data_IF_009392115466
#
_entry.id   IF_009392115466
#
_cell.length_a   1.000
_cell.length_b   1.000
_cell.length_c   1.000
_cell.angle_alpha   90.00
_cell.angle_beta   90.00
_cell.angle_gamma   90.00
#
_symmetry.space_group_name_H-M   'P 1'
#
loop_
_entity.id
_entity.type
_entity.pdbx_description
1 polymer ?
#
# COMPACT_ATOMS: atom_id res chain seq x y z
N UNK A 1 -18.00 -23.44 -5.14
CA UNK A 1 -16.53 -22.88 -3.85
C UNK A 1 -16.86 -21.72 -2.77
N UNK A 2 -16.19 -22.33 -1.69
CA UNK A 2 -16.53 -21.69 -0.32
C UNK A 2 -15.42 -20.07 -0.54
N UNK A 3 -16.19 -19.37 -0.12
CA UNK A 3 -15.63 -18.02 0.22
C UNK A 3 -15.05 -17.94 0.86
N UNK A 4 -13.74 -16.98 1.00
CA UNK A 4 -12.68 -17.71 2.09
C UNK A 4 -12.67 -16.00 2.02
N UNK A 5 -12.37 -15.03 3.26
CA UNK A 5 -12.04 -14.23 3.43
C UNK A 5 -10.84 -13.94 4.65
N UNK A 6 -9.81 -12.71 4.76
CA UNK A 6 -8.73 -12.68 5.20
C UNK A 6 -9.23 -11.89 6.36
N UNK A 7 -9.23 -11.66 7.90
CA UNK A 7 -8.73 -10.42 8.58
C UNK A 7 -7.35 -10.38 8.93
N UNK A 8 -7.13 -9.00 8.48
CA UNK A 8 -5.62 -8.60 9.01
C UNK A 8 -5.15 -7.35 9.68
N UNK A 9 -4.05 -7.44 9.79
CA UNK A 9 -3.62 -6.27 10.59
C UNK A 9 -3.37 -5.20 9.85
N UNK A 10 -4.15 -4.07 10.09
CA UNK A 10 -3.68 -2.60 9.38
C UNK A 10 -2.26 -2.06 9.78
N UNK A 11 -1.87 -2.01 8.52
CA UNK A 11 -0.39 -1.13 8.68
C UNK A 11 1.07 -2.44 9.10
N UNK A 12 0.30 -3.38 9.76
CA UNK A 12 1.78 -4.85 9.73
C UNK A 12 1.82 -5.43 8.69
N UNK A 13 1.91 -5.16 7.23
CA UNK A 13 2.23 -5.72 6.02
C UNK A 13 1.08 -7.05 5.65
N UNK A 14 2.05 -8.10 5.72
CA UNK A 14 1.68 -9.29 5.12
C UNK A 14 0.73 -10.31 6.42
N UNK A 15 0.62 -9.66 7.09
CA UNK A 15 -0.12 -10.20 8.80
C UNK A 15 -1.63 -10.10 8.91
N UNK A 16 -2.01 -11.70 8.64
CA UNK A 16 -3.53 -12.13 8.55
C UNK A 16 -3.47 -12.26 10.17
N UNK A 17 -5.15 -12.15 10.83
CA UNK A 17 -5.73 -12.40 11.71
C UNK A 17 -6.74 -13.69 12.25
N UNK A 18 -6.60 -13.92 10.80
CA UNK A 18 -8.02 -14.96 10.53
C UNK A 18 -8.95 -15.25 9.71
N UNK A 19 -9.74 -15.90 9.31
CA UNK A 19 -10.60 -16.13 8.17
C UNK A 19 -11.79 -16.01 8.62
N UNK A 20 -12.86 -15.70 7.51
CA UNK A 20 -14.06 -15.80 7.32
C UNK A 20 -14.76 -16.51 5.99
N UNK A 21 -15.73 -17.87 6.47
CA UNK A 21 -16.07 -18.76 5.20
C UNK A 21 -17.39 -18.86 5.03
N UNK A 22 -18.02 -18.75 4.31
CA UNK A 22 -19.41 -18.22 3.86
C UNK A 22 -20.35 -19.23 4.07
N UNK A 23 -19.28 -20.70 4.67
CA UNK A 23 -20.79 -21.88 4.86
C UNK A 23 -19.94 -22.33 6.58
N UNK A 24 -20.88 -22.48 7.68
CA UNK A 24 -20.53 -23.31 8.62
C UNK A 24 -20.86 -24.69 8.46
N UNK A 25 -20.32 -25.33 8.60
CA UNK A 25 -19.81 -26.74 8.79
C UNK A 25 -21.28 -27.16 9.66
N UNK A 26 -21.73 -28.57 9.42
CA UNK A 26 -22.85 -28.98 10.26
C UNK A 26 -22.08 -29.02 12.02
N UNK A 27 -20.94 -29.62 11.91
CA UNK A 27 -20.15 -29.40 13.13
C UNK A 27 -19.04 -29.30 13.34
N UNK A 28 -18.94 -27.97 14.15
CA UNK A 28 -17.63 -27.22 14.46
C UNK A 28 -16.74 -28.41 15.31
N UNK A 29 -15.94 -29.14 14.14
CA UNK A 29 -14.97 -30.35 14.60
C UNK A 29 -13.65 -29.17 14.70
N UNK A 30 -12.44 -29.91 15.54
CA UNK A 30 -11.32 -29.56 15.68
C UNK A 30 -10.90 -28.53 13.93
N UNK A 31 -10.61 -27.13 14.42
CA UNK A 31 -9.77 -26.44 13.41
C UNK A 31 -8.44 -26.17 14.26
N UNK A 32 -7.31 -26.16 12.80
CA UNK A 32 -6.44 -26.28 12.93
C UNK A 32 -5.61 -25.26 11.77
N UNK A 33 -4.57 -24.65 12.17
CA UNK A 33 -3.76 -23.80 11.18
C UNK A 33 -2.51 -23.80 11.25
N UNK A 34 -1.74 -24.13 10.21
CA UNK A 34 -0.50 -24.66 10.01
C UNK A 34 0.20 -23.52 8.65
N UNK A 35 1.21 -23.22 8.72
CA UNK A 35 2.20 -22.26 8.34
C UNK A 35 3.21 -22.64 7.98
N UNK A 36 3.54 -22.31 6.21
CA UNK A 36 5.03 -22.83 5.93
C UNK A 36 5.77 -21.51 5.54
N UNK A 37 6.23 -20.84 6.72
CA UNK A 37 7.48 -20.04 6.34
C UNK A 37 8.15 -19.75 4.89
N UNK A 38 8.20 -19.12 3.98
CA UNK A 38 8.93 -18.16 3.47
C UNK A 38 10.50 -19.26 3.78
N UNK A 39 10.98 -20.37 3.10
CA UNK A 39 12.25 -20.74 3.29
C UNK A 39 12.21 -21.72 4.37
N UNK A 40 11.19 -22.11 5.20
CA UNK A 40 11.29 -22.69 6.04
C UNK A 40 10.94 -24.62 5.97
N UNK A 41 12.00 -25.67 6.32
CA UNK A 41 11.72 -26.94 6.17
C UNK A 41 10.91 -27.48 6.77
N UNK A 42 10.12 -26.98 7.29
CA UNK A 42 8.82 -27.92 8.24
C UNK A 42 7.64 -26.58 8.71
N UNK A 43 6.47 -27.26 8.48
CA UNK A 43 5.36 -26.62 8.81
C UNK A 43 5.21 -26.25 10.71
N UNK A 44 4.77 -24.94 10.93
CA UNK A 44 4.56 -24.45 12.25
C UNK A 44 3.18 -24.41 12.50
N UNK A 45 2.72 -25.03 13.39
CA UNK A 45 1.27 -24.45 14.12
C UNK A 45 0.91 -22.87 14.45
N UNK A 46 -0.14 -22.77 13.75
CA UNK A 46 -1.06 -20.84 14.49
C UNK A 46 -1.89 -21.28 14.90
N UNK A 47 -2.00 -20.68 16.00
CA UNK A 47 -2.85 -20.73 17.20
C UNK A 47 -4.09 -20.07 17.05
N UNK A 48 -5.30 -21.02 16.85
CA UNK A 48 -6.74 -20.64 16.48
C UNK A 48 -7.04 -20.33 18.30
N UNK A 49 -7.12 -18.78 18.17
CA UNK A 49 -8.04 -18.36 19.17
C UNK A 49 -9.48 -18.54 19.54
N UNK A 50 -10.24 -18.24 18.45
CA UNK A 50 -11.80 -18.57 18.66
C UNK A 50 -12.24 -19.18 17.20
N UNK A 51 -13.33 -20.30 17.32
CA UNK A 51 -13.73 -19.86 16.28
C UNK A 51 -15.69 -19.85 16.80
N UNK A 52 -16.47 -18.75 16.06
CA UNK A 52 -18.11 -18.63 15.82
C UNK A 52 -18.13 -18.74 14.46
N UNK A 53 -19.78 -19.19 14.85
CA UNK A 53 -20.62 -19.18 13.90
C UNK A 53 -21.98 -18.19 13.57
N UNK A 54 -21.39 -17.41 12.84
CA UNK A 54 -22.97 -16.24 12.55
C UNK A 54 -23.34 -15.94 11.09
N UNK A 55 -24.71 -16.14 11.31
CA UNK A 55 -25.44 -15.85 10.04
C UNK A 55 -25.32 -16.87 9.42
N UNK A 56 -24.73 -18.39 9.48
CA UNK A 56 -24.75 -19.36 8.37
C UNK A 56 -22.86 -19.27 7.83
N UNK A 57 -22.41 -18.43 8.52
CA UNK A 57 -21.03 -17.76 8.47
C UNK A 57 -20.05 -18.37 9.21
N UNK A 58 -18.73 -18.79 9.27
CA UNK A 58 -17.73 -19.29 10.25
C UNK A 58 -16.59 -18.64 10.18
N UNK A 59 -16.56 -17.57 11.69
CA UNK A 59 -15.11 -16.93 11.67
C UNK A 59 -14.57 -17.64 12.64
N UNK A 60 -12.79 -17.34 12.31
CA UNK A 60 -11.96 -17.96 12.86
C UNK A 60 -10.64 -17.30 13.24
N UNK A 61 -10.89 -16.45 14.17
CA UNK A 61 -9.82 -15.80 15.09
C UNK A 61 -8.59 -16.57 14.96
N UNK A 62 -7.50 -15.99 14.91
CA UNK A 62 -5.61 -17.07 14.98
C UNK A 62 -4.51 -15.54 15.91
N UNK A 63 -3.67 -16.56 16.40
CA UNK A 63 -2.56 -16.05 16.09
C UNK A 63 -2.32 -15.40 14.86
N UNK A 64 -1.24 -13.58 14.85
CA UNK A 64 -0.81 -13.06 13.68
C UNK A 64 -0.10 -14.30 12.65
N UNK A 65 -0.25 -14.17 11.63
CA UNK A 65 0.49 -15.41 10.27
C UNK A 65 0.71 -14.79 9.69
N UNK A 66 1.97 -14.54 8.44
CA UNK A 66 1.90 -14.25 7.33
C UNK A 66 1.17 -14.65 6.14
N UNK A 67 -0.01 -14.32 5.86
CA UNK A 67 -1.22 -14.99 5.04
C UNK A 67 -0.24 -15.07 3.31
N UNK A 68 0.68 -14.87 3.14
CA UNK A 68 1.17 -15.09 1.63
C UNK A 68 2.41 -16.25 1.85
N UNK A 69 2.59 -16.78 3.25
CA UNK A 69 3.24 -17.90 3.42
C UNK A 69 2.00 -19.12 2.60
N UNK A 70 2.74 -20.26 2.72
CA UNK A 70 1.80 -21.40 2.27
C UNK A 70 0.94 -22.17 3.79
N UNK A 71 0.05 -21.33 4.08
CA UNK A 71 -0.53 -22.03 5.31
C UNK A 71 -1.52 -22.84 4.92
N UNK A 72 -2.15 -23.62 5.76
CA UNK A 72 -3.17 -24.32 5.55
C UNK A 72 -4.40 -24.90 6.71
N UNK A 73 -5.39 -24.57 6.38
CA UNK A 73 -6.42 -23.87 7.31
C UNK A 73 -7.42 -25.63 7.15
N UNK A 74 -7.82 -26.35 8.38
CA UNK A 74 -7.73 -27.98 8.46
C UNK A 74 -9.76 -27.34 9.49
N UNK A 75 -10.65 -27.60 8.89
CA UNK A 75 -12.10 -27.63 9.71
C UNK A 75 -12.68 -29.12 9.54
N UNK A 76 -12.31 -30.34 10.46
CA UNK A 76 -12.48 -31.30 10.50
C UNK A 76 -11.70 -32.12 9.58
N UNK A 77 -13.02 -32.56 8.26
CA UNK A 77 -12.33 -33.57 7.49
C UNK A 77 -12.14 -31.81 6.03
N UNK A 78 -12.30 -31.47 6.27
CA UNK A 78 -12.01 -30.40 5.51
C UNK A 78 -10.61 -28.94 5.30
N UNK A 79 -10.20 -29.03 4.23
CA UNK A 79 -8.96 -28.72 3.88
C UNK A 79 -8.95 -27.48 3.19
N UNK A 80 -8.07 -26.10 3.48
CA UNK A 80 -8.19 -25.26 2.77
C UNK A 80 -7.29 -24.59 2.76
N UNK A 81 -5.97 -24.53 1.46
CA UNK A 81 -5.04 -24.31 1.35
C UNK A 81 -5.07 -22.73 0.22
N UNK A 82 -4.43 -21.79 0.49
CA UNK A 82 -3.69 -20.56 -0.31
C UNK A 82 -3.61 -20.78 -1.89
N UNK A 83 -3.17 -21.81 -2.49
CA UNK A 83 -2.66 -22.22 -3.88
C UNK A 83 -4.18 -22.87 -4.42
N UNK A 84 -5.34 -23.48 -3.21
CA UNK A 84 -6.63 -23.94 -3.63
C UNK A 84 -7.87 -22.53 -3.65
N UNK A 85 -7.29 -21.60 -3.62
CA UNK A 85 -8.02 -20.15 -3.35
C UNK A 85 -8.29 -19.72 -4.19
N UNK A 86 -9.50 -19.81 -5.71
CA UNK A 86 -9.68 -18.99 -6.86
C UNK A 86 -9.53 -17.58 -6.98
N UNK A 87 -9.64 -16.93 -5.49
CA UNK A 87 -10.05 -15.77 -5.11
C UNK A 87 -9.58 -15.39 -3.73
N UNK A 88 -8.34 -14.90 -3.16
CA UNK A 88 -8.23 -13.86 -2.08
C UNK A 88 -8.84 -12.69 -1.80
N UNK A 89 -9.95 -13.43 -1.12
CA UNK A 89 -10.70 -12.33 -0.63
C UNK A 89 -10.29 -11.66 0.97
N UNK A 90 -9.61 -10.49 0.93
CA UNK A 90 -9.44 -9.43 1.68
C UNK A 90 -11.11 -8.68 2.47
N UNK A 91 -11.24 -8.73 3.41
CA UNK A 91 -12.19 -7.48 4.06
C UNK A 91 -12.04 -6.25 3.71
N UNK A 92 -12.54 -5.88 3.37
CA UNK A 92 -12.54 -4.49 2.28
C UNK A 92 -12.44 -4.33 1.35
N UNK A 93 -11.74 -5.35 0.55
CA UNK A 93 -10.86 -5.88 -0.99
C UNK A 93 -12.48 -5.47 -1.71
N UNK A 94 -13.72 -6.03 -1.29
CA UNK A 94 -14.56 -6.46 -2.20
C UNK A 94 -15.37 -5.08 -2.96
N UNK A 95 -15.03 -3.91 -2.24
CA UNK A 95 -15.08 -2.80 -2.95
C UNK A 95 -14.45 -2.25 -4.18
N UNK A 96 -13.38 -3.01 -4.52
CA UNK A 96 -12.23 -2.46 -5.41
C UNK A 96 -12.31 -3.16 -6.37
N UNK A 97 -12.92 -3.02 -7.72
CA UNK A 97 -12.67 -4.09 -8.30
C UNK A 97 -11.24 -4.29 -9.13
N UNK A 98 -10.77 -5.68 -9.60
CA UNK A 98 -9.50 -6.22 -9.91
C UNK A 98 -9.56 -5.85 -11.72
N UNK A 99 -8.69 -4.96 -12.47
CA UNK A 99 -8.85 -4.75 -13.59
C UNK A 99 -6.98 -4.92 -13.41
N UNK A 100 -6.73 -5.20 -15.36
CA UNK A 100 -5.53 -5.15 -15.88
C UNK A 100 -6.04 -4.65 -17.27
N UNK A 101 -4.75 -3.83 -17.40
CA UNK A 101 -4.75 -3.21 -18.82
C UNK A 101 -3.81 -2.62 -19.15
N UNK A 102 -3.51 -2.47 -20.30
CA UNK A 102 -1.79 -1.62 -21.11
C UNK A 102 -0.79 -1.82 -20.06
N UNK A 103 -1.10 -3.75 -19.93
CA UNK A 103 0.13 -3.61 -18.49
C UNK A 103 0.52 -3.38 -17.25
N UNK A 104 -0.62 -2.41 -16.98
CA UNK A 104 -0.73 -2.40 -15.68
C UNK A 104 -1.74 -2.76 -15.08
N UNK A 105 -1.25 -3.69 -13.80
CA UNK A 105 -2.45 -4.63 -12.71
C UNK A 105 -3.05 -3.48 -11.78
N UNK A 106 -3.98 -3.03 -11.35
CA UNK A 106 -4.27 -2.09 -10.47
C UNK A 106 -5.94 -2.71 -10.05
N UNK A 107 -6.01 -2.32 -8.77
CA UNK A 107 -7.57 -2.10 -8.06
C UNK A 107 -8.16 -0.82 -8.70
N UNK A 108 -9.53 -1.00 -8.42
CA UNK A 108 -10.44 0.63 -9.05
C UNK A 108 -11.68 0.42 -8.04
N UNK A 109 -11.68 1.29 -7.07
CA UNK A 109 -12.97 2.03 -6.39
C UNK A 109 -13.60 2.98 -7.83
N UNK A 110 -14.82 2.60 -7.73
CA UNK A 110 -15.52 3.20 -8.71
C UNK A 110 -16.78 4.14 -7.50
N UNK A 111 -17.34 5.69 -7.93
CA UNK A 111 -17.68 5.98 -7.22
C UNK A 111 -19.38 5.87 -7.40
N UNK A 112 -20.68 5.87 -6.83
CA UNK A 112 -21.84 5.38 -7.44
C UNK A 112 -22.51 7.10 -7.95
N UNK A 113 -21.67 7.76 -7.97
CA UNK A 113 -22.48 9.14 -8.96
C UNK A 113 -21.78 9.24 -10.04
N UNK A 114 -22.90 9.79 -10.63
CA UNK A 114 -22.29 10.26 -11.76
C UNK A 114 -21.79 11.39 -12.76
N UNK A 115 -20.92 11.43 -13.93
CA UNK A 115 -20.34 12.53 -14.12
C UNK A 115 -18.76 12.13 -13.78
N UNK A 116 -18.01 13.65 -14.46
CA UNK A 116 -16.57 13.64 -13.81
C UNK A 116 -16.72 13.74 -12.18
N UNK A 117 -15.79 13.05 -11.89
CA UNK A 117 -15.51 12.76 -10.14
C UNK A 117 -13.55 12.84 -10.42
N UNK A 118 -13.46 13.64 -8.71
CA UNK A 118 -12.05 13.41 -8.51
C UNK A 118 -11.36 11.89 -8.87
N UNK A 119 -10.31 11.61 -8.91
CA UNK A 119 -9.74 10.58 -8.74
C UNK A 119 -7.82 10.71 -7.78
N UNK A 120 -8.15 9.96 -6.77
CA UNK A 120 -6.96 9.66 -6.36
C UNK A 120 -6.32 8.48 -6.34
N UNK A 121 -4.62 8.48 -6.76
CA UNK A 121 -3.82 7.78 -7.48
C UNK A 121 -2.99 7.13 -5.96
N UNK A 122 -3.27 5.79 -5.74
CA UNK A 122 -2.75 5.25 -4.74
C UNK A 122 -1.28 4.38 -4.96
N UNK A 123 0.09 4.69 -4.57
CA UNK A 123 1.02 3.78 -4.54
C UNK A 123 1.36 3.07 -3.86
N UNK A 124 1.29 1.99 -3.28
CA UNK A 124 2.04 1.33 -2.70
C UNK A 124 3.80 1.35 -1.87
N UNK A 125 3.56 1.18 -0.55
CA UNK A 125 5.33 -0.05 -0.46
C UNK A 125 5.92 -0.65 -0.90
N UNK A 126 6.93 -0.59 -0.75
CA UNK A 126 8.36 -1.73 -1.39
C UNK A 126 8.10 -2.72 -0.70
N UNK A 127 7.26 -3.31 0.37
CA UNK A 127 6.77 -4.55 0.74
C UNK A 127 5.80 -5.41 0.29
N UNK A 128 4.96 -4.30 -0.49
CA UNK A 128 3.52 -4.59 -1.18
C UNK A 128 3.63 -4.52 -2.72
N UNK A 129 5.24 -5.10 -3.47
CA UNK A 129 5.16 -5.26 -4.76
C UNK A 129 4.80 -6.88 -4.83
N UNK A 130 4.29 -6.75 -6.23
CA UNK A 130 3.63 -8.15 -6.86
C UNK A 130 2.97 -8.42 -7.89
N UNK A 131 2.13 -9.70 -7.86
CA UNK A 131 1.25 -9.42 -9.66
C UNK A 131 0.15 -10.06 -9.19
N UNK A 132 -0.24 -10.05 -8.06
CA UNK A 132 -1.52 -10.98 -7.53
C UNK A 132 -2.42 -9.60 -7.42
N UNK A 133 -2.53 -8.69 -7.32
CA UNK A 133 -3.24 -7.74 -7.28
C UNK A 133 -4.27 -7.47 -6.16
N UNK A 134 -3.71 -8.35 -5.00
CA UNK A 134 -4.48 -8.20 -3.50
C UNK A 134 -3.72 -7.56 -2.72
N UNK A 135 -1.93 -7.48 -2.45
CA UNK A 135 -1.23 -7.54 -1.67
C UNK A 135 -1.01 -5.79 -1.24
N UNK A 136 -1.16 -5.16 -2.21
CA UNK A 136 -0.36 -3.90 -2.04
C UNK A 136 -1.82 -3.30 -2.04
N UNK A 137 -3.02 -3.57 -1.68
CA UNK A 137 -4.24 -3.10 -0.80
C UNK A 137 -4.51 -3.93 0.32
N UNK A 138 -4.11 -5.24 0.32
CA UNK A 138 -4.46 -6.02 1.78
C UNK A 138 -3.06 -5.42 3.00
N UNK A 139 -1.84 -5.36 2.51
CA UNK A 139 -0.85 -5.21 3.19
C UNK A 139 -1.04 -3.40 4.02
N UNK A 140 -1.92 -2.90 3.18
CA UNK A 140 -1.89 -1.29 3.37
C UNK A 140 -3.68 -1.15 3.55
N UNK A 141 -3.80 -1.05 5.07
CA UNK A 141 -5.19 -0.75 4.93
C UNK A 141 -5.74 0.59 5.23
N UNK A 142 -5.01 1.55 4.74
CA UNK A 142 -5.06 2.68 4.42
C UNK A 142 -5.52 3.16 3.22
N UNK A 143 -5.65 2.44 2.19
CA UNK A 143 -6.39 2.07 0.94
C UNK A 143 -7.93 1.97 1.17
N UNK A 144 -8.19 1.11 1.67
CA UNK A 144 -9.38 0.74 1.78
C UNK A 144 -10.41 1.65 2.39
N UNK A 145 -9.73 2.11 3.73
CA UNK A 145 -10.16 3.36 4.01
C UNK A 145 -10.75 4.74 3.25
N UNK A 146 -9.86 4.60 2.23
CA UNK A 146 -10.24 5.86 1.26
C UNK A 146 -11.40 5.44 0.54
N UNK A 147 -11.74 4.51 0.12
CA UNK A 147 -12.68 4.22 -0.42
C UNK A 147 -14.28 4.63 0.20
N UNK A 148 -14.06 4.47 1.87
CA UNK A 148 -15.36 4.40 2.56
C UNK A 148 -15.11 6.30 3.00
N UNK A 149 -14.05 6.73 3.51
CA UNK A 149 -13.59 8.18 3.46
C UNK A 149 -14.27 9.43 1.76
N UNK A 150 -13.65 8.69 0.90
CA UNK A 150 -13.69 9.31 -0.16
C UNK A 150 -14.41 8.54 -1.07
N UNK A 151 -16.06 8.62 -1.00
CA UNK A 151 -16.94 7.80 -1.51
C UNK A 151 -17.58 8.13 -2.83
N UNK A 152 -17.08 9.78 -3.02
CA UNK A 152 -17.49 10.45 -4.52
C UNK A 152 -16.03 10.54 -5.45
N UNK A 153 -14.93 10.08 -5.15
CA UNK A 153 -13.61 9.77 -5.56
C UNK A 153 -13.72 8.30 -6.57
N UNK A 154 -13.02 8.24 -8.10
CA UNK A 154 -12.28 6.80 -7.92
C UNK A 154 -10.61 7.03 -7.41
N UNK A 155 -10.72 5.67 -6.70
CA UNK A 155 -9.70 5.20 -6.14
C UNK A 155 -8.68 4.16 -7.10
N UNK A 156 -7.65 4.97 -7.66
CA UNK A 156 -6.92 3.62 -8.42
C UNK A 156 -5.66 3.41 -7.82
N UNK A 157 -5.54 1.78 -7.32
CA UNK A 157 -4.14 1.18 -7.00
C UNK A 157 -3.64 0.06 -7.92
N UNK A 158 -2.74 0.68 -8.61
CA UNK A 158 -1.69 -0.08 -9.41
C UNK A 158 -0.50 -0.81 -8.44
N UNK A 159 -0.43 -2.04 -8.98
CA UNK A 159 0.65 -2.63 -8.04
C UNK A 159 1.73 -2.84 -9.44
N UNK A 160 2.83 -2.52 -8.20
CA UNK A 160 4.79 -2.64 -9.16
C UNK A 160 5.13 -3.42 -8.38
N UNK A 161 5.70 -4.46 -9.44
CA UNK A 161 6.90 -5.67 -8.86
C UNK A 161 7.53 -4.89 -7.64
N UNK A 162 8.29 -5.51 -7.32
CA UNK A 162 9.15 -5.04 -5.97
C UNK A 162 10.73 -4.44 -6.88
N UNK A 163 10.97 -3.64 -6.17
CA UNK A 163 12.28 -3.28 -6.63
C UNK A 163 13.74 -4.53 -6.96
N UNK A 164 13.76 -3.88 -8.61
CA UNK A 164 15.29 -4.70 -8.32
C UNK A 164 16.60 -3.94 -7.72
N UNK A 165 17.17 -4.87 -6.46
CA UNK A 165 18.44 -4.40 -6.63
C UNK A 165 19.19 -3.91 -5.34
N UNK A 166 19.64 -3.04 -4.60
CA UNK A 166 19.57 -2.27 -3.11
C UNK A 166 19.43 -0.62 -3.72
N UNK A 167 18.53 -0.02 -2.93
CA UNK A 167 18.34 1.54 -2.56
C UNK A 167 20.29 2.06 -2.85
N UNK A 168 20.15 2.77 -4.16
CA UNK A 168 21.84 3.96 -4.04
C UNK A 168 21.65 4.74 -2.72
N UNK A 169 23.27 4.79 -1.96
CA UNK A 169 23.26 5.45 -0.80
C UNK A 169 23.17 6.78 -1.65
N UNK A 170 22.71 8.06 -0.26
CA UNK A 170 22.64 9.39 -1.13
C UNK A 170 23.66 9.94 -1.69
N UNK A 171 25.00 9.69 -0.76
CA UNK A 171 26.42 10.24 -1.19
C UNK A 171 27.11 9.29 -2.36
N UNK A 172 26.54 8.12 -2.82
CA UNK A 172 26.99 7.67 -4.11
C UNK A 172 26.49 8.20 -5.33
N UNK A 173 27.49 8.51 -5.97
CA UNK A 173 27.66 9.09 -7.54
C UNK A 173 26.47 8.52 -8.17
N UNK A 174 25.88 9.50 -8.95
CA UNK A 174 24.64 9.37 -9.67
C UNK A 174 24.42 8.14 -10.36
N UNK A 175 23.87 7.06 -10.29
CA UNK A 175 23.74 6.12 -10.79
C UNK A 175 22.41 6.37 -11.25
N UNK A 176 21.74 6.41 -12.20
CA UNK A 176 20.34 6.30 -12.40
C UNK A 176 19.73 5.22 -12.32
N UNK A 177 19.21 4.60 -11.18
CA UNK A 177 18.57 3.45 -11.01
C UNK A 177 17.26 3.50 -11.88
N UNK A 178 17.60 3.79 -13.04
CA UNK A 178 16.38 3.39 -14.45
C UNK A 178 16.17 2.15 -14.16
N UNK A 179 15.00 1.44 -13.28
CA UNK A 179 14.13 0.16 -12.89
C UNK A 179 13.33 0.56 -14.31
N UNK A 180 13.50 -0.19 -15.51
CA UNK A 180 12.50 -0.83 -16.47
C UNK A 180 11.38 -1.71 -16.43
N UNK A 181 10.29 -1.67 -16.44
CA UNK A 181 9.47 -2.39 -16.70
C UNK A 181 8.66 -1.94 -15.27
N UNK A 182 7.38 -3.03 -14.66
CA UNK A 182 6.97 -2.72 -13.63
C UNK A 182 7.70 -2.68 -12.55
N UNK A 183 9.19 -2.33 -11.94
CA UNK A 183 9.32 -2.50 -10.51
C UNK A 183 9.69 -1.13 -10.11
N UNK A 184 9.35 -1.17 -9.29
CA UNK A 184 9.98 -0.32 -7.90
C UNK A 184 9.21 1.73 -8.66
N UNK A 185 8.09 1.55 -9.44
CA UNK A 185 7.74 2.85 -9.48
C UNK A 185 8.24 3.24 -10.53
N UNK A 186 8.80 2.33 -11.71
CA UNK A 186 9.52 2.95 -12.71
C UNK A 186 8.78 4.31 -13.43
N UNK A 187 9.47 5.04 -14.06
CA UNK A 187 8.83 6.73 -14.70
C UNK A 187 8.35 5.57 -16.28
N UNK A 188 8.86 4.58 -16.79
CA UNK A 188 7.71 3.70 -18.05
C UNK A 188 6.81 3.29 -17.16
N UNK A 189 6.73 2.45 -16.24
CA UNK A 189 5.52 2.11 -15.59
C UNK A 189 4.77 2.85 -14.99
N UNK A 190 5.12 3.92 -14.24
CA UNK A 190 3.88 5.14 -14.24
C UNK A 190 3.54 5.88 -15.56
N UNK A 191 4.14 5.93 -16.58
CA UNK A 191 3.55 6.48 -17.79
C UNK A 191 2.65 6.02 -18.56
N UNK A 192 2.16 4.45 -18.33
CA UNK A 192 1.43 3.46 -18.57
C UNK A 192 0.40 4.04 -16.94
N UNK A 193 0.70 4.12 -16.28
CA UNK A 193 -0.50 4.70 -14.98
C UNK A 193 -1.61 5.93 -15.35
N UNK A 194 -0.56 6.59 -15.72
CA UNK A 194 -1.02 7.96 -15.92
C UNK A 194 -1.85 8.08 -17.27
N UNK A 195 -1.31 7.40 -18.35
CA UNK A 195 -2.46 7.07 -19.65
C UNK A 195 -3.54 6.42 -19.43
N UNK A 196 -3.89 5.55 -18.55
CA UNK A 196 -5.08 4.80 -17.59
C UNK A 196 -5.76 6.26 -17.22
N UNK A 197 -4.94 7.24 -16.65
CA UNK A 197 -6.00 8.47 -15.47
C UNK A 197 -6.34 8.96 -16.80
N UNK A 198 -5.57 9.25 -18.23
CA UNK A 198 -6.01 10.27 -19.40
C UNK A 198 -7.02 9.67 -20.09
N UNK A 199 -7.05 8.60 -20.27
CA UNK A 199 -8.39 7.60 -20.83
C UNK A 199 -9.39 8.17 -20.26
N UNK A 200 -9.58 7.65 -18.66
CA UNK A 200 -10.78 8.05 -18.06
C UNK A 200 -11.28 9.50 -18.25
N UNK A 201 -10.41 10.47 -18.02
CA UNK A 201 -10.64 11.65 -18.70
C UNK A 201 -11.29 12.09 -19.48
N UNK A 202 -10.68 11.64 -20.94
CA UNK A 202 -11.29 11.46 -22.36
C UNK A 202 -12.57 10.85 -22.10
N UNK A 203 -12.58 10.07 -21.40
CA UNK A 203 -14.24 8.96 -21.33
C UNK A 203 -15.01 10.42 -20.23
N UNK A 204 -14.78 11.02 -19.63
CA UNK A 204 -15.37 11.91 -18.77
C UNK A 204 -16.02 11.54 -17.36
N UNK A 205 -14.95 10.20 -17.22
CA UNK A 205 -15.41 9.47 -15.57
C UNK A 205 -14.79 10.55 -14.93
N UNK A 206 -13.27 11.15 -14.71
CA UNK A 206 -12.32 11.49 -13.81
C UNK A 206 -12.25 13.36 -14.35
N UNK A 207 -12.33 14.11 -13.51
CA UNK A 207 -12.33 15.57 -13.75
C UNK A 207 -10.64 15.62 -13.52
N UNK A 208 -10.19 16.10 -14.94
CA UNK A 208 -8.79 16.49 -14.82
C UNK A 208 -8.40 17.55 -13.99
N UNK A 209 -8.93 18.32 -13.27
CA UNK A 209 -8.72 19.56 -12.63
C UNK A 209 -8.74 19.12 -10.98
N UNK A 210 -9.21 17.62 -10.78
CA UNK A 210 -9.31 16.64 -9.39
C UNK A 210 -8.65 15.22 -9.55
N UNK A 211 -7.06 15.37 -9.94
CA UNK A 211 -6.10 14.51 -9.75
C UNK A 211 -5.07 14.26 -9.08
N UNK A 212 -5.36 13.54 -7.86
CA UNK A 212 -4.43 13.62 -6.91
C UNK A 212 -3.61 12.26 -6.63
N UNK A 213 -2.58 12.09 -6.32
CA UNK A 213 -1.58 11.14 -5.67
C UNK A 213 -0.85 11.40 -4.90
N UNK A 214 -1.17 10.23 -3.85
CA UNK A 214 -0.23 9.63 -2.57
C UNK A 214 0.25 8.46 -2.45
N UNK A 215 1.34 8.30 -1.60
CA UNK A 215 1.94 6.59 -1.70
C UNK A 215 3.13 6.60 -0.28
N UNK A 216 3.34 5.91 -0.09
CA UNK A 216 3.98 5.54 1.62
C UNK A 216 5.65 4.99 0.78
N UNK A 217 6.65 5.41 1.58
CA UNK A 217 8.13 4.86 1.28
C UNK A 217 8.23 4.83 -0.51
N UNK A 218 8.73 3.60 -0.72
CA UNK A 218 8.89 3.44 -2.62
C UNK A 218 7.41 3.90 -2.98
N UNK A 219 6.24 4.06 -2.41
CA UNK A 219 5.30 4.72 -2.95
C UNK A 219 5.22 6.22 -2.98
N UNK A 220 5.66 6.45 -1.69
CA UNK A 220 6.15 7.92 -1.59
C UNK A 220 7.08 8.76 -2.68
N UNK A 221 8.35 7.66 -2.97
CA UNK A 221 9.04 8.07 -4.32
C UNK A 221 9.13 8.15 -5.63
N UNK A 222 7.70 7.22 -5.70
CA UNK A 222 6.46 7.02 -6.71
C UNK A 222 6.06 8.08 -7.26
N UNK A 223 5.38 8.24 -5.83
CA UNK A 223 4.30 9.94 -6.05
C UNK A 223 4.96 11.19 -6.56
N UNK A 224 6.42 11.33 -6.54
CA UNK A 224 7.45 12.13 -6.52
C UNK A 224 7.59 11.70 -8.36
N UNK A 225 7.93 10.99 -8.36
CA UNK A 225 8.17 10.31 -10.01
C UNK A 225 7.23 10.48 -10.63
N UNK A 226 5.50 9.99 -10.27
CA UNK A 226 4.60 10.56 -10.86
C UNK A 226 4.48 12.29 -11.51
N UNK A 227 4.47 12.80 -9.96
CA UNK A 227 4.18 14.19 -10.73
C UNK A 227 5.39 14.88 -11.85
N UNK A 228 6.76 14.22 -12.00
CA UNK A 228 7.44 14.36 -12.81
C UNK A 228 7.55 14.19 -14.38
N UNK A 229 6.65 13.01 -14.51
CA UNK A 229 6.46 12.05 -15.22
C UNK A 229 5.30 12.75 -16.18
N UNK A 230 3.95 13.52 -15.43
CA UNK A 230 3.19 13.90 -16.61
C UNK A 230 3.14 15.41 -15.57
N UNK A 231 3.22 16.02 -16.70
CA UNK A 231 3.29 17.55 -15.72
C UNK A 231 2.12 18.28 -15.97
N UNK A 232 1.65 18.42 -14.35
CA UNK A 232 0.19 19.14 -14.84
C UNK A 232 -0.95 18.12 -15.02
N UNK A 233 -0.88 16.98 -14.91
CA UNK A 233 -1.74 16.01 -14.45
C UNK A 233 -2.48 16.06 -13.33
N UNK A 234 -1.46 16.17 -12.43
CA UNK A 234 -1.76 15.99 -10.89
C UNK A 234 -1.93 17.62 -10.25
N UNK A 235 -3.35 17.62 -9.82
CA UNK A 235 -3.27 18.77 -9.14
C UNK A 235 -2.94 18.37 -7.57
N UNK A 236 -2.79 18.05 -7.06
CA UNK A 236 -1.80 17.86 -5.48
C UNK A 236 -1.20 16.46 -5.46
N UNK A 237 -0.03 16.14 -5.15
CA UNK A 237 0.26 15.72 -4.00
C UNK A 237 0.60 15.34 -2.77
N UNK A 238 0.98 14.19 -1.70
CA UNK A 238 1.02 13.70 -1.08
C UNK A 238 1.51 12.20 -0.54
N UNK A 239 2.99 12.93 -0.78
CA UNK A 239 3.85 11.51 -0.55
C UNK A 239 4.38 11.56 1.18
N UNK A 240 3.90 10.30 1.51
CA UNK A 240 4.22 10.15 2.60
C UNK A 240 5.75 8.97 2.89
N UNK A 241 6.18 9.98 3.81
CA UNK A 241 8.15 9.86 4.26
C UNK A 241 8.52 8.67 2.77
N UNK A 242 8.53 9.18 1.87
CA UNK A 242 9.07 9.15 0.56
C UNK A 242 10.64 8.31 0.87
N UNK A 243 11.15 7.53 -0.18
CA UNK A 243 12.17 6.88 -0.21
C UNK A 243 13.00 7.63 -1.02
N UNK A 244 14.18 8.70 -0.34
CA UNK A 244 14.98 9.40 -0.71
C UNK A 244 16.26 8.69 -1.60
N UNK A 245 16.41 9.26 -2.21
CA UNK A 245 17.75 8.85 -3.41
C UNK A 245 18.20 10.02 -3.93
N UNK A 246 19.32 10.20 -4.60
CA UNK A 246 19.59 11.23 -5.73
C UNK A 246 18.56 11.68 -6.63
N UNK A 247 18.07 11.05 -7.55
CA UNK A 247 17.40 11.14 -8.28
C UNK A 247 15.65 11.62 -8.01
N UNK A 248 15.58 11.26 -6.12
CA UNK A 248 14.14 11.51 -5.70
C UNK A 248 13.95 12.91 -5.58
N UNK A 249 15.08 13.10 -4.89
CA UNK A 249 15.45 14.34 -3.98
C UNK A 249 15.85 15.52 -5.59
N UNK A 250 16.23 15.12 -6.42
CA UNK A 250 16.54 16.41 -7.74
C UNK A 250 14.70 16.50 -8.24
N UNK A 251 14.32 15.29 -8.63
CA UNK A 251 12.76 15.77 -8.56
C UNK A 251 12.11 16.47 -7.80
N UNK A 252 12.08 16.18 -5.94
CA UNK A 252 11.44 16.93 -5.36
C UNK A 252 12.22 18.38 -5.29
N UNK A 253 13.34 18.73 -5.86
CA UNK A 253 13.61 20.27 -5.94
C UNK A 253 13.00 21.11 -7.33
N UNK A 254 13.37 19.86 -8.04
CA UNK A 254 12.10 20.73 -9.69
C UNK A 254 10.88 20.75 -10.00
N UNK A 255 9.87 20.39 -8.44
CA UNK A 255 8.36 20.57 -8.46
C UNK A 255 8.32 21.93 -7.68
N UNK A 256 9.05 23.51 -8.29
CA UNK A 256 8.80 24.74 -8.46
C UNK A 256 7.32 25.26 -8.27
N UNK A 257 6.66 24.71 -8.92
CA UNK A 257 5.03 24.86 -9.24
C UNK A 257 3.93 23.64 -8.59
N UNK A 258 4.29 23.07 -8.16
CA UNK A 258 3.68 21.84 -7.97
C UNK A 258 3.10 22.40 -6.59
N UNK A 259 1.54 21.34 -6.25
CA UNK A 259 0.81 21.92 -4.81
C UNK A 259 1.17 20.35 -3.93
N UNK A 260 2.31 20.14 -3.04
CA UNK A 260 2.94 18.87 -2.23
C UNK A 260 2.46 19.25 -0.75
N UNK A 261 2.33 18.16 -0.67
CA UNK A 261 2.21 18.02 1.21
C UNK A 261 2.92 16.99 1.47
N UNK A 262 4.22 16.43 1.97
CA UNK A 262 4.97 15.89 2.55
C UNK A 262 4.88 15.48 3.78
N UNK A 263 4.36 14.20 4.48
CA UNK A 263 4.33 14.16 5.73
C UNK A 263 5.31 12.56 5.94
N UNK A 264 6.27 13.23 7.09
CA UNK A 264 6.82 11.94 7.53
C UNK A 264 7.25 12.30 9.07
N UNK A 265 7.99 11.14 9.75
CA UNK A 265 8.90 11.32 10.96
C UNK A 265 10.22 11.91 11.24
N UNK A 266 10.61 12.50 11.99
CA UNK A 266 11.59 13.05 12.05
C UNK A 266 12.81 11.61 13.31
N UNK A 267 12.31 10.97 13.56
CA UNK A 267 13.10 9.16 13.52
C UNK A 267 12.37 8.32 12.46
N UNK A 268 12.41 8.85 11.54
CA UNK A 268 12.44 7.83 10.27
C UNK A 268 14.04 7.21 10.66
N UNK A 269 13.54 5.47 10.57
CA UNK A 269 15.04 4.85 10.89
C UNK A 269 16.08 4.37 9.55
N UNK A 270 15.47 4.79 8.29
CA UNK A 270 15.36 5.04 7.06
C UNK A 270 16.50 6.51 6.76
N UNK A 271 17.67 6.03 7.51
CA UNK A 271 19.16 6.46 7.15
C UNK A 271 18.64 8.26 6.56
N UNK A 272 19.06 9.28 7.55
CA UNK A 272 18.17 10.93 6.95
C UNK A 272 17.60 11.09 6.02
N UNK A 273 16.07 10.07 5.96
CA UNK A 273 15.32 10.47 4.59
C UNK A 273 14.60 11.65 5.50
N UNK A 274 13.92 11.97 6.37
CA UNK A 274 14.02 13.18 7.37
C UNK A 274 14.86 14.39 6.34
N UNK A 275 16.06 14.59 6.53
CA UNK A 275 17.35 15.67 6.08
C UNK A 275 16.86 15.96 4.80
N UNK A 276 16.71 15.37 3.66
CA UNK A 276 16.76 15.61 2.38
C UNK A 276 15.59 15.96 1.82
N UNK A 277 14.34 15.35 2.91
CA UNK A 277 12.88 15.75 2.92
C UNK A 277 12.55 17.09 3.06
N UNK A 278 13.67 17.50 4.25
CA UNK A 278 13.61 19.27 4.59
C UNK A 278 14.27 20.09 3.91
N UNK A 279 15.52 19.55 3.55
CA UNK A 279 16.36 20.31 2.37
C UNK A 279 15.64 20.51 1.32
N UNK A 280 14.87 19.46 0.53
CA UNK A 280 14.08 19.86 -0.30
C UNK A 280 12.45 21.22 -0.51
N UNK A 281 12.67 20.36 0.89
CA UNK A 281 11.11 21.56 0.94
C UNK A 281 11.90 22.82 0.80
N UNK A 282 12.70 23.45 1.97
CA UNK A 282 13.58 24.75 1.86
C UNK A 282 13.68 25.15 0.54
N UNK A 283 14.74 24.25 -0.64
CA UNK A 283 14.70 24.38 -1.87
C UNK A 283 13.59 24.63 -2.92
N UNK A 284 12.25 24.23 -2.67
CA UNK A 284 11.53 24.51 -2.97
C UNK A 284 10.61 26.24 -2.53
N UNK A 285 11.11 26.25 -0.84
CA UNK A 285 10.36 27.58 -1.03
C UNK A 285 11.36 28.39 -0.71
N UNK A 286 12.31 28.47 -1.22
CA UNK A 286 13.63 29.47 -1.79
C UNK A 286 13.39 29.62 -2.98
N UNK A 287 12.66 29.14 -3.93
CA UNK A 287 12.20 28.70 -5.12
C UNK A 287 10.76 29.74 -5.12
N UNK A 288 10.14 30.25 -4.20
CA UNK A 288 8.84 30.66 -4.18
C UNK A 288 7.51 29.36 -4.23
N UNK A 289 7.96 28.26 -4.32
CA UNK A 289 6.79 28.10 -4.26
C UNK A 289 5.86 27.94 -2.63
N UNK A 290 5.10 28.64 -2.56
CA UNK A 290 4.41 28.79 -1.42
C UNK A 290 3.67 27.33 -0.94
N UNK A 291 3.12 26.68 -1.97
CA UNK A 291 2.15 25.47 -1.69
C UNK A 291 3.08 23.97 -1.35
N UNK A 292 4.09 24.38 -1.24
CA UNK A 292 5.03 22.88 -0.37
C UNK A 292 4.76 23.21 0.75
N UNK A 293 4.80 22.20 1.55
CA UNK A 293 4.28 21.70 3.00
C UNK A 293 4.85 20.80 3.27
N UNK A 294 5.08 20.44 4.36
CA UNK A 294 5.83 19.30 5.23
C UNK A 294 5.17 19.33 6.87
N UNK A 295 4.75 18.03 6.98
CA UNK A 295 4.34 17.33 8.40
C UNK A 295 5.39 17.02 8.81
N UNK A 296 6.21 17.18 9.74
CA UNK A 296 7.83 16.28 10.58
C UNK A 296 7.40 16.13 12.10
N UNK A 297 7.13 14.78 12.05
CA UNK A 297 6.08 14.66 13.41
C UNK A 297 7.37 14.17 14.03
N UNK A 298 7.52 14.71 15.63
CA UNK A 298 8.17 14.57 16.19
C UNK A 298 7.88 13.19 17.62
N UNK A 299 9.25 13.00 18.00
CA UNK A 299 9.08 11.55 19.02
C UNK A 299 7.80 11.83 20.04
N UNK A 300 7.69 12.83 20.49
CA UNK A 300 6.73 13.12 21.09
C UNK A 300 5.29 12.89 20.33
N UNK A 301 5.18 13.50 19.51
CA UNK A 301 3.78 13.16 18.45
C UNK A 301 3.61 11.82 18.43
N UNK A 302 4.65 11.39 17.90
CA UNK A 302 4.41 10.15 17.72
C UNK A 302 3.80 8.90 19.17
N UNK A 303 4.60 9.41 20.08
CA UNK A 303 4.52 8.56 20.83
C UNK A 303 2.81 8.86 21.71
N UNK A 304 1.93 10.36 21.76
CA UNK A 304 0.74 10.38 21.96
C UNK A 304 -0.28 9.95 20.90
N UNK A 305 0.24 9.45 19.06
CA UNK A 305 -0.56 8.00 18.58
C UNK A 305 -0.40 6.96 18.94
N UNK A 306 0.14 6.56 20.60
CA UNK A 306 0.99 5.20 20.91
C UNK A 306 1.91 4.78 20.01
N UNK A 307 2.70 5.32 19.40
CA UNK A 307 3.59 4.93 17.93
C UNK A 307 5.02 5.06 18.86
N UNK A 308 5.36 4.09 19.53
CA UNK A 308 6.74 3.70 19.99
C UNK A 308 7.85 4.22 19.19
N UNK A 309 8.72 4.70 19.23
CA UNK A 309 9.62 5.42 19.14
C UNK A 309 11.30 5.29 19.01
N UNK A 310 11.50 3.94 19.78
CA UNK A 310 12.86 3.28 20.45
C UNK A 310 13.18 2.73 19.27
N UNK A 311 14.40 3.78 18.35
CA UNK A 311 15.02 2.56 17.21
C UNK A 311 15.59 1.32 17.25
N UNK A 312 15.37 0.55 18.64
CA UNK A 312 15.75 -0.62 18.65
C UNK A 312 14.94 -1.73 18.42
N UNK A 313 13.39 -1.18 18.70
CA UNK A 313 12.43 -1.74 18.30
C UNK A 313 11.90 -2.18 16.76
N UNK A 314 11.33 -3.54 16.53
CA UNK A 314 11.00 -3.36 15.33
C UNK A 314 9.56 -2.64 14.79
N UNK A 315 8.84 -2.50 13.70
CA UNK A 315 7.55 -1.97 13.18
C UNK A 315 6.54 -2.29 13.67
N UNK A 316 7.06 -3.65 13.69
CA UNK A 316 5.65 -4.39 14.75
C UNK A 316 5.81 -4.11 16.04
N UNK A 317 6.99 -4.29 16.84
CA UNK A 317 6.75 -4.01 18.18
C UNK A 317 6.43 -2.64 18.31
N UNK A 318 6.49 -1.42 17.49
CA UNK A 318 6.22 -0.29 18.14
C UNK A 318 4.60 0.26 17.54
N UNK A 319 3.51 -0.77 16.88
CA UNK A 319 2.55 -0.79 16.64
C UNK A 319 1.33 -1.61 17.76
N UNK A 320 2.36 -2.10 18.19
CA UNK A 320 1.72 -3.32 18.75
C UNK A 320 1.76 -2.85 20.65
N UNK A 321 1.84 -1.75 20.70
CA UNK A 321 2.67 -1.58 22.33
C UNK A 321 0.71 -0.62 22.73
N UNK A 322 0.23 -1.17 22.17
CA UNK A 322 -0.77 -0.61 22.39
C UNK A 322 -2.44 -0.92 23.09
#
# INVERSE_FOLDING_TARGET
>A
MSNISFSHVPFAGWTGLGFSIDHAPAELSDVTLTLSPRGAAAPIPVAVRSVTAEGGALKIETDEFDYRGNWVLCIGDDKYTRAEMDEEQVEGLEVYESRQEDGVLYRLYTPEAKGPRPLLLFLHGGGNGGDDNITHIAADYGVIQFAERYSDFYIMAPQAMERKGVLPKMNAPFAETDQTGPYGWSRAYLGAVCDLIRKMIAEGKVDARRVYVTGMSMGGAGTLRAMSVVAGLFAAAVPVCPSMTPETFRILCGLKHSKLWIATAYVDHTIYRHKYIVDGIMALRDAGNQNAHLTLYSPEELAAFGIATDPDLTLKERFSAN
#
